data_IF_440411106470
#
_entry.id   IF_440411106470
#
_cell.length_a   1.000
_cell.length_b   1.000
_cell.length_c   1.000
_cell.angle_alpha   90.00
_cell.angle_beta   90.00
_cell.angle_gamma   90.00
#
_symmetry.space_group_name_H-M   'P 1'
#
loop_
_entity.id
_entity.type
_entity.pdbx_description
1 polymer ?
#
# COMPACT_ATOMS: atom_id res chain seq x y z
N UNK A 1 13.18 9.07 77.39
CA UNK A 1 12.23 8.43 76.62
C UNK A 1 11.74 10.05 75.94
N UNK A 2 12.72 10.12 74.91
CA UNK A 2 13.62 10.01 73.84
C UNK A 2 12.62 9.37 72.72
N UNK A 3 12.45 9.74 71.26
CA UNK A 3 12.23 9.89 69.89
C UNK A 3 11.76 8.98 69.71
N UNK A 4 12.00 8.36 67.93
CA UNK A 4 11.68 9.81 66.97
C UNK A 4 10.08 9.60 66.05
N UNK A 5 9.67 10.95 66.00
CA UNK A 5 8.97 10.90 64.96
C UNK A 5 9.29 10.52 63.47
N UNK A 6 8.69 9.10 62.94
CA UNK A 6 9.04 8.58 61.62
C UNK A 6 8.93 9.03 60.70
N UNK A 7 9.46 9.59 60.03
CA UNK A 7 10.02 10.89 58.59
C UNK A 7 8.86 10.09 57.54
N UNK A 8 7.73 11.02 57.37
CA UNK A 8 6.99 10.81 55.59
C UNK A 8 8.26 11.28 54.88
N UNK A 9 8.32 10.02 53.49
CA UNK A 9 9.28 10.73 53.17
C UNK A 9 9.40 11.61 52.20
N UNK A 10 10.25 12.79 52.30
CA UNK A 10 10.19 14.02 51.65
C UNK A 10 9.80 13.64 50.20
N UNK A 11 8.47 14.12 49.06
CA UNK A 11 8.29 13.95 47.75
C UNK A 11 9.37 15.16 47.72
N UNK A 12 10.57 15.25 47.53
CA UNK A 12 11.39 16.39 46.85
C UNK A 12 10.91 16.78 45.69
N UNK A 13 10.07 18.22 45.17
CA UNK A 13 10.01 18.48 44.61
C UNK A 13 10.82 19.22 43.70
N UNK A 14 11.55 18.54 43.27
CA UNK A 14 12.35 19.01 41.83
C UNK A 14 12.52 18.57 40.49
N UNK A 15 12.27 17.10 40.40
CA UNK A 15 12.93 16.17 39.43
C UNK A 15 12.22 16.66 38.17
N UNK A 16 12.71 17.80 37.39
CA UNK A 16 12.27 18.19 35.71
C UNK A 16 12.22 17.02 35.09
N UNK A 17 11.56 16.03 34.81
CA UNK A 17 11.19 15.14 34.03
C UNK A 17 10.44 15.68 32.69
N UNK A 18 10.81 16.99 32.00
CA UNK A 18 10.13 17.48 31.32
C UNK A 18 9.62 15.86 30.07
N UNK A 19 8.75 16.05 29.90
CA UNK A 19 7.36 14.81 29.17
C UNK A 19 7.93 15.50 27.68
N UNK A 20 9.30 15.23 27.49
CA UNK A 20 10.06 15.85 26.04
C UNK A 20 9.42 14.24 25.49
N UNK A 21 8.35 14.04 24.99
CA UNK A 21 8.19 12.59 24.32
C UNK A 21 8.06 13.28 23.22
N UNK A 22 8.38 13.91 21.76
CA UNK A 22 8.58 14.36 20.72
C UNK A 22 9.39 13.26 20.36
N UNK A 23 9.02 12.58 18.89
CA UNK A 23 9.45 11.68 18.26
C UNK A 23 10.48 12.43 17.60
N UNK A 24 11.91 12.05 17.62
CA UNK A 24 13.09 12.10 17.60
C UNK A 24 13.02 12.32 15.78
N UNK A 25 13.61 13.18 15.62
CA UNK A 25 13.98 13.44 13.70
C UNK A 25 14.22 12.00 13.01
N UNK A 26 14.92 11.52 13.82
CA UNK A 26 15.50 9.94 13.63
C UNK A 26 14.47 8.87 13.34
N UNK A 27 13.49 8.79 14.40
CA UNK A 27 12.39 8.23 14.34
C UNK A 27 11.20 8.57 13.57
N UNK A 28 11.12 10.01 13.45
CA UNK A 28 10.59 10.16 11.90
C UNK A 28 10.86 9.60 10.47
N UNK A 29 12.36 9.83 10.31
CA UNK A 29 13.13 9.45 8.95
C UNK A 29 13.05 8.16 9.42
N UNK A 30 13.15 7.26 10.31
CA UNK A 30 12.43 5.75 10.26
C UNK A 30 11.33 5.34 10.05
N UNK A 31 10.04 5.94 10.32
CA UNK A 31 8.74 5.74 9.96
C UNK A 31 8.55 6.32 8.33
N UNK A 32 9.42 7.20 7.85
CA UNK A 32 8.85 7.41 6.53
C UNK A 32 10.05 6.18 5.60
N UNK A 33 11.25 5.58 5.65
CA UNK A 33 11.84 4.54 5.41
C UNK A 33 10.94 3.84 5.08
N UNK A 34 10.53 3.02 6.68
CA UNK A 34 9.53 1.68 7.09
C UNK A 34 8.03 2.10 5.70
N UNK A 35 7.75 3.10 6.10
CA UNK A 35 6.80 3.52 4.86
C UNK A 35 7.13 3.11 3.23
N UNK A 36 8.08 3.67 2.55
CA UNK A 36 8.56 3.43 1.63
C UNK A 36 9.24 1.88 1.09
N UNK A 37 9.59 1.01 1.78
CA UNK A 37 10.32 0.14 1.79
C UNK A 37 8.96 -1.25 2.54
N UNK A 38 7.88 -0.84 2.65
CA UNK A 38 6.68 -1.81 2.81
C UNK A 38 7.52 -2.60 3.60
N UNK A 39 5.74 -3.56 4.36
CA UNK A 39 6.16 -4.97 5.30
C UNK A 39 6.96 -6.15 4.43
N UNK A 40 7.09 -6.08 3.17
CA UNK A 40 8.05 -6.90 2.94
C UNK A 40 9.18 -7.19 3.34
N UNK A 41 10.28 -5.92 3.52
CA UNK A 41 11.50 -5.70 4.01
C UNK A 41 11.64 -5.34 5.51
N UNK A 42 10.44 -5.51 6.00
CA UNK A 42 10.03 -5.31 7.18
C UNK A 42 9.81 -7.23 7.99
N UNK A 43 9.63 -7.59 7.20
CA UNK A 43 9.90 -9.15 7.14
C UNK A 43 11.61 -10.25 6.86
N UNK A 44 12.22 -9.31 6.23
CA UNK A 44 13.44 -9.49 5.83
C UNK A 44 13.90 -9.69 7.34
N UNK A 45 14.35 -8.98 8.12
CA UNK A 45 14.89 -9.31 9.39
C UNK A 45 14.56 -10.33 10.00
N UNK A 46 13.47 -11.01 10.44
CA UNK A 46 12.58 -12.19 10.93
C UNK A 46 12.69 -13.55 10.03
N UNK A 47 12.73 -13.26 8.21
CA UNK A 47 13.88 -14.13 7.61
C UNK A 47 14.83 -14.66 7.63
N UNK A 48 15.76 -13.47 7.76
CA UNK A 48 16.95 -13.44 7.84
C UNK A 48 18.10 -14.39 9.24
N UNK A 49 16.88 -14.08 10.41
CA UNK A 49 16.76 -15.02 11.56
C UNK A 49 16.73 -16.49 11.43
N UNK A 50 15.27 -16.64 11.18
CA UNK A 50 15.21 -17.98 10.36
C UNK A 50 15.95 -18.57 10.10
N UNK A 51 16.15 -18.08 8.88
CA UNK A 51 16.89 -18.76 7.66
C UNK A 51 18.85 -18.67 7.91
N UNK A 52 19.46 -17.94 8.80
CA UNK A 52 20.45 -17.75 8.58
C UNK A 52 21.14 -16.02 8.21
N UNK A 53 22.09 -15.94 9.00
CA UNK A 53 23.07 -14.49 8.46
C UNK A 53 23.30 -14.49 7.16
N UNK A 54 24.45 -16.05 6.91
CA UNK A 54 24.71 -15.95 6.07
C UNK A 54 23.81 -16.07 4.33
N UNK A 55 22.58 -17.31 4.85
CA UNK A 55 22.01 -18.04 3.54
C UNK A 55 21.35 -16.78 3.83
N UNK A 56 20.56 -15.78 4.32
CA UNK A 56 20.06 -14.60 3.79
C UNK A 56 20.45 -13.65 2.81
N UNK A 57 21.71 -13.41 2.74
CA UNK A 57 22.63 -12.28 3.06
C UNK A 57 23.14 -12.72 0.89
N UNK A 58 22.95 -13.70 1.31
CA UNK A 58 23.23 -14.62 -0.35
C UNK A 58 22.39 -14.59 -1.24
N UNK A 59 21.52 -14.77 -0.21
CA UNK A 59 19.99 -14.98 -1.12
C UNK A 59 19.86 -13.88 -1.31
N UNK A 60 19.61 -12.53 -1.08
CA UNK A 60 19.07 -10.82 -1.24
C UNK A 60 20.33 -10.89 -2.55
N UNK A 61 21.51 -11.03 -2.29
CA UNK A 61 22.16 -10.87 -3.48
C UNK A 61 22.20 -12.07 -4.60
N UNK A 62 22.14 -12.71 -4.25
CA UNK A 62 21.41 -13.49 -5.46
C UNK A 62 20.04 -13.34 -6.06
N UNK A 63 18.79 -12.71 -5.19
CA UNK A 63 17.76 -11.81 -5.69
C UNK A 63 18.38 -10.61 -6.38
N UNK A 64 19.12 -10.07 -6.43
CA UNK A 64 19.08 -8.38 -6.62
C UNK A 64 20.51 -8.59 -7.40
N UNK A 65 21.31 -9.49 -7.89
CA UNK A 65 22.14 -9.88 -9.00
C UNK A 65 20.73 -10.66 -10.02
N UNK A 66 20.12 -11.50 -9.54
CA UNK A 66 19.15 -12.38 -10.72
C UNK A 66 18.19 -10.58 -11.10
N UNK A 67 17.55 -10.15 -10.23
CA UNK A 67 17.06 -8.67 -10.48
C UNK A 67 17.90 -7.80 -11.70
N UNK A 68 18.79 -7.89 -11.18
CA UNK A 68 19.73 -6.62 -12.08
C UNK A 68 20.37 -7.56 -13.54
N UNK A 69 19.99 -9.15 -13.47
CA UNK A 69 20.53 -9.70 -15.08
C UNK A 69 19.31 -9.82 -15.51
N UNK A 70 18.14 -10.01 -15.15
CA UNK A 70 16.83 -9.99 -15.89
C UNK A 70 16.19 -8.75 -16.28
N UNK A 71 16.89 -7.89 -15.33
CA UNK A 71 16.69 -5.90 -15.91
C UNK A 71 17.71 -5.89 -17.61
N UNK A 72 19.06 -6.37 -16.96
CA UNK A 72 19.87 -6.10 -17.89
C UNK A 72 19.18 -7.26 -19.38
N UNK A 73 18.90 -8.81 -18.95
CA UNK A 73 18.47 -9.14 -20.24
C UNK A 73 17.39 -8.71 -20.84
N UNK A 74 16.09 -8.02 -20.19
CA UNK A 74 15.23 -7.27 -21.08
C UNK A 74 15.43 -5.89 -21.72
N UNK A 75 16.61 -5.17 -21.64
CA UNK A 75 16.92 -4.03 -21.72
C UNK A 75 18.23 -4.67 -23.59
N UNK A 76 18.61 -5.53 -23.17
CA UNK A 76 19.23 -6.44 -24.49
C UNK A 76 17.78 -6.94 -25.35
N UNK A 77 17.07 -7.60 -24.85
CA UNK A 77 16.19 -7.70 -26.28
C UNK A 77 15.61 -7.20 -26.77
N UNK A 78 15.24 -5.42 -25.65
CA UNK A 78 14.33 -4.48 -26.41
C UNK A 78 15.52 -3.73 -27.47
N UNK A 79 16.63 -3.78 -26.96
CA UNK A 79 17.58 -2.86 -27.72
C UNK A 79 18.02 -4.14 -29.53
N UNK A 80 18.31 -5.07 -28.83
CA UNK A 80 18.37 -6.10 -30.25
C UNK A 80 16.76 -5.77 -30.92
N UNK A 81 15.80 -5.71 -30.87
CA UNK A 81 14.19 -5.53 -30.84
C UNK A 81 14.15 -4.41 -31.60
N UNK A 82 14.83 -3.51 -31.74
CA UNK A 82 14.70 -1.60 -31.99
C UNK A 82 15.35 -1.82 -33.07
N UNK A 83 16.64 -2.93 -32.82
CA UNK A 83 17.88 -2.87 -34.17
C UNK A 83 16.96 -3.74 -35.19
N UNK A 84 16.17 -4.76 -35.18
CA UNK A 84 15.72 -5.75 -35.54
C UNK A 84 14.27 -4.47 -35.97
N UNK A 85 14.50 -3.25 -36.96
CA UNK A 85 13.33 -2.37 -37.13
C UNK A 85 12.02 -2.91 -37.35
N UNK A 86 11.95 -4.30 -37.72
CA UNK A 86 10.42 -4.73 -37.90
C UNK A 86 9.65 -5.35 -35.90
N UNK A 87 10.52 -4.57 -35.32
CA UNK A 87 9.39 -5.05 -33.70
C UNK A 87 8.47 -4.12 -33.41
N UNK A 88 8.31 -2.73 -33.59
CA UNK A 88 7.73 -1.69 -33.83
C UNK A 88 6.48 -1.76 -34.93
N UNK A 89 6.80 -2.40 -35.88
CA UNK A 89 6.13 -2.95 -36.83
C UNK A 89 5.33 -4.70 -36.84
N UNK A 90 5.94 -5.31 -35.71
CA UNK A 90 5.43 -6.12 -35.79
C UNK A 90 4.46 -6.92 -34.47
N UNK A 91 4.41 -5.36 -33.35
CA UNK A 91 4.23 -5.96 -32.20
C UNK A 91 2.83 -4.37 -33.03
N UNK A 92 3.56 -3.12 -33.85
CA UNK A 92 2.62 -2.11 -33.85
C UNK A 92 1.62 -1.42 -33.12
N UNK A 93 0.85 -0.75 -33.48
CA UNK A 93 0.10 0.37 -32.26
C UNK A 93 -0.85 -0.55 -31.82
N UNK A 94 -0.62 -1.88 -31.66
CA UNK A 94 -1.56 -2.78 -31.48
C UNK A 94 -1.44 -3.39 -30.67
N UNK A 95 -0.75 -3.20 -29.68
CA UNK A 95 0.55 -3.69 -28.50
C UNK A 95 -0.46 -3.93 -27.36
N UNK A 96 -0.85 -4.94 -26.59
CA UNK A 96 -1.79 -5.01 -25.42
C UNK A 96 -0.81 -4.56 -24.74
N UNK A 97 -1.47 -3.61 -23.48
CA UNK A 97 -1.19 -2.80 -22.37
C UNK A 97 -0.59 -4.24 -20.99
N UNK A 98 -0.92 -5.21 -21.32
CA UNK A 98 -0.56 -6.91 -20.39
C UNK A 98 0.68 -7.56 -21.22
N UNK A 99 1.58 -7.15 -20.52
CA UNK A 99 3.49 -7.98 -21.44
C UNK A 99 3.04 -8.93 -21.75
N UNK A 100 2.26 -9.77 -20.70
CA UNK A 100 1.92 -11.16 -20.74
C UNK A 100 1.28 -11.73 -22.41
N UNK A 101 0.42 -10.72 -22.30
CA UNK A 101 -0.71 -10.96 -23.76
C UNK A 101 -0.48 -10.80 -24.97
N UNK A 102 0.83 -10.18 -25.31
CA UNK A 102 2.04 -9.75 -26.09
C UNK A 102 2.72 -10.68 -26.90
N UNK A 103 3.20 -11.38 -25.99
CA UNK A 103 4.11 -12.84 -25.49
C UNK A 103 3.69 -14.03 -27.10
N UNK A 104 4.69 -13.84 -27.85
CA UNK A 104 4.29 -15.30 -28.78
C UNK A 104 3.55 -16.42 -28.19
N UNK A 105 2.65 -17.19 -28.76
CA UNK A 105 1.88 -18.31 -28.01
C UNK A 105 2.89 -19.87 -27.89
N UNK A 106 3.69 -19.57 -27.86
CA UNK A 106 4.71 -20.39 -27.24
C UNK A 106 4.85 -21.09 -25.82
N UNK A 107 4.83 -22.43 -26.01
CA UNK A 107 5.14 -23.17 -24.50
C UNK A 107 5.84 -22.28 -23.58
N UNK A 108 6.49 -21.74 -23.42
CA UNK A 108 7.70 -21.20 -22.56
C UNK A 108 6.45 -19.66 -22.06
N UNK A 109 5.61 -18.84 -23.03
CA UNK A 109 5.17 -17.91 -22.80
C UNK A 109 3.47 -18.24 -21.82
N UNK A 110 3.23 -19.84 -22.58
CA UNK A 110 2.03 -20.01 -21.51
C UNK A 110 2.78 -20.67 -20.53
N UNK A 111 3.90 -21.11 -20.12
CA UNK A 111 4.38 -21.84 -18.64
C UNK A 111 4.40 -19.83 -17.67
N UNK A 112 4.58 -18.99 -18.61
CA UNK A 112 4.97 -17.66 -17.66
C UNK A 112 3.43 -17.04 -17.15
N UNK A 113 2.36 -17.17 -18.08
CA UNK A 113 0.91 -16.98 -18.02
C UNK A 113 0.50 -17.87 -16.65
N UNK A 114 0.61 -18.93 -16.62
CA UNK A 114 0.09 -20.04 -15.87
C UNK A 114 0.83 -19.72 -14.29
N UNK A 115 2.14 -19.41 -14.72
CA UNK A 115 2.77 -18.71 -13.09
C UNK A 115 2.39 -17.86 -12.30
N UNK A 116 2.13 -16.43 -13.00
CA UNK A 116 1.61 -15.45 -13.09
C UNK A 116 -0.05 -15.70 -12.52
N UNK A 117 -0.35 -16.72 -13.22
CA UNK A 117 -2.07 -16.54 -12.32
C UNK A 117 -1.62 -17.43 -11.37
N UNK A 118 -0.95 -18.44 -10.85
CA UNK A 118 -1.08 -19.14 -9.55
C UNK A 118 -0.54 -17.93 -8.66
N UNK A 119 0.37 -17.41 -8.80
CA UNK A 119 1.07 -16.20 -8.34
C UNK A 119 0.02 -15.37 -7.64
N UNK A 120 -0.58 -15.31 -8.97
CA UNK A 120 -1.81 -13.56 -8.41
C UNK A 120 -2.99 -14.82 -7.29
N UNK A 121 -3.19 -15.59 -7.82
CA UNK A 121 -4.35 -16.40 -6.72
C UNK A 121 -3.48 -16.73 -5.56
N UNK A 122 -2.28 -16.85 -5.03
CA UNK A 122 -1.84 -16.69 -3.54
C UNK A 122 -1.54 -15.12 -3.08
N UNK A 123 -1.46 -14.42 -4.02
CA UNK A 123 -1.24 -13.11 -3.65
C UNK A 123 -2.30 -12.67 -3.18
N UNK A 124 -3.60 -12.84 -3.60
CA UNK A 124 -5.10 -12.23 -3.68
C UNK A 124 -5.37 -12.57 -1.78
N UNK A 125 -5.57 -13.69 -1.71
CA UNK A 125 -5.55 -14.00 -0.16
C UNK A 125 -4.81 -13.21 0.40
N UNK A 126 -3.82 -12.54 0.39
CA UNK A 126 -2.42 -12.25 1.96
C UNK A 126 -2.88 -11.11 1.68
N UNK A 127 -3.04 -10.34 0.37
CA UNK A 127 -3.35 -8.63 0.40
C UNK A 127 -4.42 -8.32 0.67
N UNK A 128 -5.88 -9.27 0.91
CA UNK A 128 -7.05 -8.88 1.78
C UNK A 128 -7.45 -9.12 2.87
N UNK A 129 -5.85 -9.90 3.51
CA UNK A 129 -6.31 -9.93 5.38
C UNK A 129 -5.95 -8.63 6.09
N UNK A 130 -5.46 -7.62 5.75
CA UNK A 130 -5.68 -6.37 6.04
C UNK A 130 -6.72 -5.78 6.07
N UNK A 131 -6.94 -5.80 4.41
CA UNK A 131 -8.43 -4.71 3.92
C UNK A 131 -9.56 -5.01 4.64
N UNK A 132 -10.00 -6.30 5.01
CA UNK A 132 -10.90 -7.17 5.75
C UNK A 132 -10.57 -6.82 6.99
N UNK A 133 -10.01 -6.18 7.92
CA UNK A 133 -9.15 -6.21 8.88
C UNK A 133 -9.79 -4.42 9.27
N UNK A 134 -9.70 -3.80 8.24
CA UNK A 134 -10.13 -1.76 8.20
C UNK A 134 -11.05 -1.99 7.96
N UNK A 135 -11.63 -2.53 7.09
CA UNK A 135 -13.32 -2.90 6.58
C UNK A 135 -14.26 -3.00 7.89
N UNK A 136 -13.96 -3.83 8.88
CA UNK A 136 -14.42 -4.71 10.42
C UNK A 136 -14.17 -3.69 10.83
N UNK A 137 -13.23 -2.72 10.92
CA UNK A 137 -12.74 -2.07 12.09
C UNK A 137 -13.96 -0.72 11.70
N UNK A 138 -14.20 -0.23 10.46
CA UNK A 138 -15.15 0.90 10.15
C UNK A 138 -16.22 0.76 9.98
N UNK A 139 -16.56 0.06 9.65
CA UNK A 139 -18.37 -0.90 9.72
C UNK A 139 -18.56 -0.85 10.85
N UNK A 140 -17.51 -1.59 11.91
CA UNK A 140 -18.20 -1.76 13.82
C UNK A 140 -18.46 -0.63 14.06
N UNK A 141 -17.46 0.21 13.90
CA UNK A 141 -17.94 1.78 14.13
C UNK A 141 -19.46 2.51 13.51
N UNK A 142 -19.84 2.42 12.90
CA UNK A 142 -21.41 2.71 12.66
C UNK A 142 -22.20 2.35 12.87
N UNK A 143 -22.59 3.44 13.59
CA UNK A 143 -23.65 2.67 14.87
C UNK A 143 -25.08 2.19 14.61
N UNK A 144 -25.61 1.47 13.44
CA UNK A 144 -26.40 1.15 12.83
C UNK A 144 -25.92 -0.18 12.56
N UNK A 145 -24.75 -1.00 12.44
CA UNK A 145 -24.13 -2.33 12.20
C UNK A 145 -24.40 -2.63 14.26
N UNK A 146 -24.27 -1.58 15.12
CA UNK A 146 -24.49 -2.39 16.26
C UNK A 146 -25.57 -2.83 16.68
N UNK A 147 -26.56 -2.46 15.82
CA UNK A 147 -28.24 -2.66 15.95
C UNK A 147 -28.31 -4.16 15.41
N UNK A 148 -27.68 -4.12 14.25
CA UNK A 148 -27.55 -5.16 13.35
C UNK A 148 -26.92 -6.77 14.15
N UNK A 149 -26.16 -6.51 14.90
CA UNK A 149 -24.98 -7.22 15.78
C UNK A 149 -26.18 -8.16 16.76
N UNK A 150 -27.29 -7.89 16.85
CA UNK A 150 -28.12 -8.89 18.08
C UNK A 150 -28.26 -9.93 17.47
N UNK A 151 -28.11 -10.23 16.07
CA UNK A 151 -28.66 -11.61 14.89
C UNK A 151 -26.84 -12.19 14.55
N UNK A 152 -26.60 -12.92 14.74
CA UNK A 152 -25.08 -13.87 14.67
C UNK A 152 -25.25 -14.31 12.84
N UNK A 153 -26.41 -14.18 12.32
CA UNK A 153 -26.60 -14.54 11.07
C UNK A 153 -26.32 -13.21 10.00
N UNK A 154 -27.51 -12.08 10.55
CA UNK A 154 -27.37 -10.93 9.54
C UNK A 154 -25.55 -10.48 10.15
N UNK A 155 -24.96 -10.30 11.19
CA UNK A 155 -23.71 -10.03 10.70
C UNK A 155 -23.10 -10.59 10.41
N UNK A 156 -22.62 -11.81 9.80
CA UNK A 156 -22.28 -12.95 9.00
C UNK A 156 -22.11 -12.44 7.82
N UNK A 157 -23.93 -12.14 7.51
CA UNK A 157 -23.54 -12.18 5.69
C UNK A 157 -23.94 -10.28 5.84
N UNK A 158 -23.71 -9.99 6.74
CA UNK A 158 -23.15 -8.20 6.48
C UNK A 158 -21.77 -7.99 6.13
N UNK A 159 -20.91 -8.92 6.75
CA UNK A 159 -19.68 -9.02 6.85
C UNK A 159 -19.29 -9.68 4.87
N UNK A 160 -20.03 -10.93 5.03
CA UNK A 160 -19.58 -11.22 3.63
C UNK A 160 -20.26 -10.47 2.31
N UNK A 161 -21.43 -9.46 3.00
CA UNK A 161 -21.90 -8.68 1.74
C UNK A 161 -20.83 -7.69 1.69
N UNK A 162 -20.56 -6.89 2.69
CA UNK A 162 -19.38 -5.97 2.48
C UNK A 162 -18.26 -6.34 1.55
N UNK A 163 -17.86 -7.76 2.00
CA UNK A 163 -16.52 -8.02 1.01
C UNK A 163 -16.84 -8.04 -0.51
N UNK A 164 -18.20 -8.84 -0.75
CA UNK A 164 -18.70 -8.75 -2.04
C UNK A 164 -18.83 -7.30 -2.64
N UNK A 165 -19.87 -6.51 -1.72
CA UNK A 165 -19.57 -4.79 -2.21
C UNK A 165 -18.17 -4.64 -2.47
N UNK A 166 -17.23 -4.22 -1.79
CA UNK A 166 -15.96 -3.60 -2.31
C UNK A 166 -15.37 -4.57 -3.37
N UNK A 167 -15.19 -6.01 -4.04
CA UNK A 167 -14.86 -6.39 -4.89
C UNK A 167 -15.71 -6.13 -6.00
N UNK A 168 -17.27 -6.17 -6.04
CA UNK A 168 -17.51 -5.53 -7.22
C UNK A 168 -17.68 -4.18 -7.41
N UNK A 169 -17.87 -3.15 -6.59
CA UNK A 169 -16.96 -1.64 -6.84
C UNK A 169 -16.14 -1.49 -7.38
N UNK A 170 -14.81 -2.28 -7.47
CA UNK A 170 -13.40 -2.18 -7.65
C UNK A 170 -13.89 -3.07 -9.33
N UNK A 171 -14.59 -4.00 -9.43
CA UNK A 171 -14.81 -4.79 -10.74
C UNK A 171 -15.40 -3.63 -11.66
N UNK A 172 -16.34 -2.77 -11.21
CA UNK A 172 -17.43 -1.77 -11.91
C UNK A 172 -15.86 -0.81 -12.61
N UNK A 173 -15.48 -0.47 -11.24
CA UNK A 173 -14.11 0.80 -11.91
C UNK A 173 -13.65 -0.36 -13.19
N UNK A 174 -12.81 -1.28 -13.25
CA UNK A 174 -12.01 -1.82 -13.89
C UNK A 174 -12.73 -2.13 -15.40
N UNK A 175 -14.35 -2.34 -15.11
CA UNK A 175 -15.05 -2.59 -16.54
C UNK A 175 -15.06 -1.19 -16.89
N UNK A 176 -14.98 -0.27 -16.57
CA UNK A 176 -15.24 1.15 -17.21
C UNK A 176 -14.12 1.79 -17.53
N UNK A 177 -13.03 1.00 -17.43
CA UNK A 177 -11.50 1.94 -18.17
C UNK A 177 -11.13 0.50 -19.38
N UNK A 178 -11.22 0.68 -20.54
CA UNK A 178 -10.69 0.04 -21.67
C UNK A 178 -9.48 -0.61 -21.83
N UNK A 179 -8.34 -0.20 -20.95
CA UNK A 179 -6.75 -0.40 -20.88
C UNK A 179 -6.48 -0.33 -19.63
N UNK A 180 -5.68 -1.57 -19.41
CA UNK A 180 -5.02 -1.86 -18.42
C UNK A 180 -4.32 -1.19 -17.84
N UNK A 181 -3.13 -0.28 -18.49
CA UNK A 181 -2.31 0.26 -18.81
C UNK A 181 -2.92 1.96 -18.04
N UNK A 182 -4.04 2.60 -18.66
CA UNK A 182 -5.24 3.38 -17.70
C UNK A 182 -5.17 3.03 -16.52
N UNK A 183 -5.75 1.94 -15.93
CA UNK A 183 -6.53 1.45 -15.41
C UNK A 183 -5.32 1.47 -14.14
N UNK A 184 -4.01 0.74 -14.53
CA UNK A 184 -2.91 0.77 -12.93
C UNK A 184 -2.49 2.28 -13.25
N UNK A 185 -2.17 2.98 -14.27
CA UNK A 185 -2.06 4.40 -13.56
C UNK A 185 -2.89 5.49 -13.01
N UNK A 186 -4.67 4.82 -13.02
CA UNK A 186 -5.63 5.04 -12.17
C UNK A 186 -5.53 4.94 -10.92
N UNK A 187 -5.39 3.69 -10.45
CA UNK A 187 -5.24 2.97 -9.36
C UNK A 187 -3.97 3.45 -8.47
N UNK A 188 -2.94 3.61 -8.92
CA UNK A 188 -1.75 4.01 -8.45
C UNK A 188 -1.69 5.50 -8.09
N UNK A 189 -2.25 6.24 -9.18
CA UNK A 189 -2.07 7.75 -8.92
C UNK A 189 -3.33 7.74 -7.90
N UNK A 190 -4.65 7.72 -7.74
CA UNK A 190 -5.79 7.53 -6.60
C UNK A 190 -5.16 6.59 -5.40
N UNK A 191 -5.10 5.74 -5.25
CA UNK A 191 -4.85 4.75 -4.09
C UNK A 191 -3.74 4.91 -3.55
N UNK A 192 -2.54 5.08 -3.83
CA UNK A 192 -1.50 5.76 -3.35
C UNK A 192 -1.60 6.89 -2.81
N UNK A 193 -2.26 8.02 -3.44
CA UNK A 193 -1.83 9.44 -2.67
C UNK A 193 -2.96 9.82 -1.52
N UNK A 194 -4.21 8.63 -1.57
CA UNK A 194 -5.19 8.53 -0.60
C UNK A 194 -4.60 7.54 1.15
N UNK A 195 -3.67 6.69 0.65
CA UNK A 195 -3.29 5.77 1.69
C UNK A 195 -1.47 6.77 1.83
N UNK A 196 -1.13 7.22 1.22
CA UNK A 196 0.19 7.92 1.69
C UNK A 196 0.33 9.53 1.98
N UNK A 197 -0.96 9.88 1.74
CA UNK A 197 -0.97 11.06 2.37
C UNK A 197 -2.43 11.54 3.57
N UNK A 198 -3.22 10.96 2.94
CA UNK A 198 -5.03 10.89 3.23
C UNK A 198 -5.05 10.37 4.85
N UNK A 199 -4.33 8.88 4.89
CA UNK A 199 -4.65 8.24 6.04
C UNK A 199 -3.46 8.87 7.36
N UNK A 200 -2.26 8.96 7.06
CA UNK A 200 -1.84 9.32 7.86
C UNK A 200 -2.05 10.94 8.53
N UNK A 201 -2.32 11.88 7.57
CA UNK A 201 -3.22 12.90 7.91
C UNK A 201 -4.26 12.94 8.92
N UNK A 202 -5.27 11.81 8.60
CA UNK A 202 -6.20 11.72 8.86
C UNK A 202 -6.50 11.18 10.62
N UNK A 203 -5.44 9.98 10.67
CA UNK A 203 -5.55 9.49 11.99
C UNK A 203 -4.61 10.47 13.23
N UNK A 204 -3.85 11.40 12.43
CA UNK A 204 -2.80 12.70 13.28
C UNK A 204 -4.47 13.42 13.88
N UNK A 205 -5.11 13.60 13.05
CA UNK A 205 -6.21 15.04 13.25
C UNK A 205 -7.09 14.16 14.34
N UNK A 206 -7.27 12.62 13.93
CA UNK A 206 -8.56 11.58 14.92
C UNK A 206 -7.59 12.03 16.09
N UNK A 207 -6.47 11.32 16.59
CA UNK A 207 -5.90 11.43 17.60
C UNK A 207 -5.05 12.07 18.36
N UNK A 208 -5.25 13.32 17.89
CA UNK A 208 -4.26 14.57 18.89
C UNK A 208 -5.55 16.04 18.27
N UNK A 209 -6.43 15.88 17.45
CA UNK A 209 -6.96 16.80 17.06
C UNK A 209 -7.62 17.86 18.20
N UNK A 210 -8.19 17.32 19.23
CA UNK A 210 -8.46 18.57 20.18
C UNK A 210 -7.10 19.27 20.75
N UNK A 211 -5.61 19.03 21.13
CA UNK A 211 -4.50 19.52 21.48
C UNK A 211 -3.59 19.85 20.51
N UNK A 212 -3.92 19.88 19.28
CA UNK A 212 -3.05 20.46 17.94
C UNK A 212 -2.90 22.21 17.85
N UNK A 213 -2.01 22.48 17.65
CA UNK A 213 -1.72 23.77 17.30
C UNK A 213 -2.38 23.98 15.60
N UNK A 214 -2.67 25.22 15.49
CA UNK A 214 -3.90 25.73 14.46
C UNK A 214 -3.14 25.75 13.01
N UNK A 215 -1.94 26.15 13.63
CA UNK A 215 -0.57 25.94 11.78
C UNK A 215 -0.22 24.20 11.78
N UNK A 216 -0.32 22.84 12.73
CA UNK A 216 0.01 21.78 12.27
C UNK A 216 -1.56 21.42 11.75
N UNK A 217 -2.38 21.67 12.30
CA UNK A 217 -3.86 21.86 11.70
C UNK A 217 -4.08 21.96 10.69
N UNK A 218 -3.45 22.99 10.08
CA UNK A 218 -3.48 23.81 8.67
C UNK A 218 -2.79 22.99 7.72
N UNK A 219 -1.42 22.33 8.29
CA UNK A 219 -0.50 21.61 7.54
C UNK A 219 -1.17 20.40 7.19
N UNK A 220 -1.70 19.67 7.73
CA UNK A 220 -2.61 18.56 7.64
C UNK A 220 -3.69 18.58 6.87
N UNK A 221 -4.47 19.55 6.97
CA UNK A 221 -5.61 20.01 5.94
C UNK A 221 -5.14 20.10 4.52
N UNK A 222 -4.04 20.67 4.30
CA UNK A 222 -2.91 21.04 3.07
C UNK A 222 -2.48 19.94 2.45
N UNK A 223 -1.84 18.88 3.08
CA UNK A 223 -1.69 17.89 2.87
C UNK A 223 -2.88 16.97 2.30
N UNK A 224 -4.18 16.70 3.36
CA UNK A 224 -4.94 16.10 2.73
C UNK A 224 -5.70 16.65 1.14
N UNK A 225 -5.93 18.08 1.37
CA UNK A 225 -6.48 18.95 -0.08
C UNK A 225 -5.41 18.24 -0.93
N UNK A 226 -3.64 18.32 -1.15
CA UNK A 226 -2.84 18.15 -2.29
C UNK A 226 -3.58 16.60 -2.68
N UNK A 227 -3.46 16.10 -1.81
CA UNK A 227 -3.78 14.04 -1.69
C UNK A 227 -5.11 14.17 -2.81
N UNK A 228 -6.14 15.11 -2.42
CA UNK A 228 -7.64 15.22 -2.94
C UNK A 228 -7.52 15.47 -4.55
N UNK A 229 -6.74 16.58 -4.61
CA UNK A 229 -6.07 17.26 -5.85
C UNK A 229 -5.13 16.43 -6.57
N UNK A 230 -4.17 15.71 -6.65
CA UNK A 230 -3.75 14.67 -7.19
C UNK A 230 -4.77 13.10 -7.65
N UNK A 231 -5.53 13.07 -6.79
CA UNK A 231 -6.32 11.70 -6.69
C UNK A 231 -7.36 12.52 -8.09
N UNK A 232 -8.31 13.25 -8.03
CA UNK A 232 -9.05 14.14 -8.83
C UNK A 232 -8.48 14.39 -10.07
N UNK A 233 -6.74 14.66 -10.75
CA UNK A 233 -6.17 14.97 -11.43
C UNK A 233 -6.17 13.62 -12.01
N UNK A 234 -5.34 12.80 -11.75
CA UNK A 234 -5.49 11.02 -11.78
C UNK A 234 -6.59 10.45 -12.58
N UNK A 235 -7.49 10.97 -11.71
CA UNK A 235 -8.99 10.42 -12.43
C UNK A 235 -9.48 11.68 -13.79
N UNK A 236 -9.13 12.91 -13.71
CA UNK A 236 -9.35 13.51 -14.77
C UNK A 236 -8.80 12.96 -15.53
N UNK A 237 -7.26 12.37 -15.90
CA UNK A 237 -6.36 12.42 -16.91
C UNK A 237 -7.02 10.48 -17.30
N UNK A 238 -7.35 10.09 -16.28
CA UNK A 238 -8.13 8.62 -16.74
C UNK A 238 -9.20 8.58 -17.23
N UNK A 239 -10.09 9.74 -17.22
CA UNK A 239 -11.15 10.22 -17.82
C UNK A 239 -10.96 10.68 -19.58
N UNK A 240 -9.93 11.31 -19.21
CA UNK A 240 -9.95 12.92 -20.58
C UNK A 240 -8.95 11.35 -21.98
N UNK A 241 -7.86 10.53 -21.38
CA UNK A 241 -7.63 9.59 -22.23
C UNK A 241 -8.56 8.83 -23.04
N UNK A 242 -9.44 8.44 -21.74
CA UNK A 242 -10.95 7.52 -22.92
C UNK A 242 -11.88 8.21 -23.65
N UNK A 243 -11.63 9.84 -23.79
CA UNK A 243 -12.56 10.71 -24.92
C UNK A 243 -11.61 10.88 -25.97
N UNK A 244 -9.96 10.72 -25.73
CA UNK A 244 -9.28 11.10 -26.95
C UNK A 244 -8.86 9.51 -27.93
N UNK A 245 -9.25 8.64 -27.63
CA UNK A 245 -9.38 7.24 -28.32
C UNK A 245 -10.34 6.89 -28.78
N UNK A 246 -11.69 7.35 -28.72
CA UNK A 246 -12.72 7.27 -29.78
C UNK A 246 -12.92 8.06 -30.75
#
# INVERSE_FOLDING_TARGET
MEGPALAAPLLDGRGKRGARGGTTWAQTLGNIVVSIVGTGVLGLPYAFRMAGWLAGSLGVFAAGVSTYLCMLLLVQCRNKLEEDSNVATAYGDDTKDIITLNLPNDWSAISVKVGLCVALAFTFPIMMHPIYEIIEMKLSSIGWFEKLRLNARAERLGHQAARVLVLVAVAVVASCIPGFGAFISLVGSTVCALLSFVLPATFHLLLVGSEVQLWQRAMDYFIIAFGLAFAAYGTYDALSDHRLGS
#
